data_IF_475795149494
#
_entry.id   IF_475795149494
#
_cell.length_a   1.000
_cell.length_b   1.000
_cell.length_c   1.000
_cell.angle_alpha   90.00
_cell.angle_beta   90.00
_cell.angle_gamma   90.00
#
_symmetry.space_group_name_H-M   'P 1'
#
loop_
_entity.id
_entity.type
_entity.pdbx_description
1 polymer ?
#
# COMPACT_ATOMS: atom_id res chain seq x y z
N UNK A 1 9.53 -5.70 10.56
CA UNK A 1 8.85 -5.75 11.86
C UNK A 1 8.21 -4.63 11.36
N UNK A 2 7.06 -4.26 12.46
CA UNK A 2 6.10 -3.37 12.51
C UNK A 2 6.44 -2.79 14.56
N UNK A 3 6.89 -1.77 14.86
CA UNK A 3 7.17 -1.12 16.17
C UNK A 3 5.87 -0.75 16.82
N UNK A 4 5.52 -1.29 17.72
CA UNK A 4 4.02 -1.05 18.65
C UNK A 4 3.01 -0.56 17.67
N UNK A 5 2.89 -2.05 16.84
CA UNK A 5 1.70 -2.22 16.56
C UNK A 5 0.15 -1.98 17.12
N UNK A 6 -0.55 -1.16 16.73
CA UNK A 6 -1.79 -1.42 17.45
C UNK A 6 -3.01 -0.55 16.68
N UNK A 7 -4.11 -1.06 16.83
CA UNK A 7 -5.08 -0.40 16.02
C UNK A 7 -5.16 1.45 16.17
N UNK A 8 -5.12 1.63 16.97
CA UNK A 8 -4.84 3.06 17.40
C UNK A 8 -3.50 3.77 16.59
N UNK A 9 -2.48 2.88 16.28
CA UNK A 9 -1.38 3.76 15.85
C UNK A 9 -1.70 3.64 14.55
N UNK A 10 -1.98 2.72 13.78
CA UNK A 10 -2.12 2.38 12.23
C UNK A 10 -3.32 3.09 11.40
N UNK A 11 -3.48 2.79 10.49
CA UNK A 11 -4.35 3.56 9.26
C UNK A 11 -4.53 2.31 8.69
N UNK A 12 -5.75 1.15 9.07
CA UNK A 12 -5.69 0.10 7.60
C UNK A 12 -7.26 0.70 7.09
N UNK A 13 -6.72 0.28 6.00
CA UNK A 13 -7.88 0.26 4.74
C UNK A 13 -7.92 -0.42 3.66
N UNK A 14 -8.99 -0.72 3.17
CA UNK A 14 -8.95 -1.70 2.34
C UNK A 14 -8.95 -0.35 0.45
N UNK A 15 -7.76 -1.10 -0.50
CA UNK A 15 -8.36 0.33 -1.83
C UNK A 15 -8.29 -0.69 -3.02
N UNK A 16 -9.60 -0.12 -3.82
CA UNK A 16 -9.70 -0.68 -4.73
C UNK A 16 -9.06 0.04 -6.54
N UNK A 17 -8.65 1.11 -6.34
CA UNK A 17 -8.27 1.45 -7.49
C UNK A 17 -7.29 0.40 -8.23
N UNK A 18 -7.52 0.83 -9.52
CA UNK A 18 -6.85 0.19 -10.46
C UNK A 18 -5.16 -0.22 -10.64
N UNK A 19 -4.62 1.20 -9.95
CA UNK A 19 -3.09 0.88 -9.33
C UNK A 19 -3.16 -0.24 -8.62
N UNK A 20 -3.76 -0.15 -7.38
CA UNK A 20 -3.17 -1.25 -6.33
C UNK A 20 -3.52 -2.83 -7.12
N UNK A 21 -4.31 -3.07 -7.80
CA UNK A 21 -4.99 -4.29 -9.00
C UNK A 21 -3.56 -4.53 -10.07
N UNK A 22 -3.50 -3.32 -10.73
CA UNK A 22 -2.63 -3.83 -11.13
C UNK A 22 -0.96 -3.90 -10.70
N UNK A 23 -0.83 -3.78 -9.90
CA UNK A 23 0.65 -3.62 -9.06
C UNK A 23 0.52 -5.41 -8.62
N UNK A 24 -0.62 -5.74 -7.88
CA UNK A 24 -0.61 -7.09 -8.00
C UNK A 24 -0.31 -7.44 -8.84
N UNK A 25 -1.02 -7.49 -10.38
CA UNK A 25 -0.73 -8.43 -11.26
C UNK A 25 0.55 -8.58 -11.81
N UNK A 26 1.12 -7.02 -12.11
CA UNK A 26 2.62 -7.00 -12.18
C UNK A 26 3.53 -8.06 -11.32
N UNK A 27 3.45 -8.55 -10.48
CA UNK A 27 4.00 -9.21 -9.10
C UNK A 27 3.31 -10.75 -9.10
N UNK A 28 2.49 -11.07 -10.32
CA UNK A 28 2.29 -12.27 -10.74
C UNK A 28 1.71 -12.54 -9.00
N UNK A 29 0.50 -11.74 -8.16
CA UNK A 29 0.24 -11.83 -6.99
C UNK A 29 -1.24 -11.15 -7.09
N UNK A 30 -1.85 -11.73 -7.84
CA UNK A 30 -3.31 -11.35 -7.66
C UNK A 30 -4.15 -12.00 -6.93
N UNK A 31 -3.17 -13.34 -6.37
CA UNK A 31 -4.15 -13.79 -4.93
C UNK A 31 -4.23 -13.26 -3.85
N UNK A 32 -3.87 -12.20 -4.13
CA UNK A 32 -3.47 -11.15 -2.71
C UNK A 32 -4.60 -10.47 -2.93
N UNK A 33 -5.34 -10.05 -3.78
CA UNK A 33 -6.63 -9.06 -3.77
C UNK A 33 -7.50 -9.76 -3.32
N UNK A 34 -9.08 -9.04 -2.63
CA UNK A 34 -9.85 -9.66 -2.48
C UNK A 34 -10.88 -10.14 -3.40
N UNK A 35 -12.03 -10.75 -3.63
CA UNK A 35 -12.87 -10.84 -4.89
C UNK A 35 -13.40 -9.64 -5.33
N UNK A 36 -13.24 -8.55 -5.25
CA UNK A 36 -13.48 -7.28 -5.68
C UNK A 36 -12.49 -6.46 -6.11
N UNK A 37 -10.91 -6.96 -6.19
CA UNK A 37 -9.66 -6.65 -6.48
C UNK A 37 -9.28 -5.62 -5.32
N UNK A 38 -9.73 -5.66 -4.66
CA UNK A 38 -9.45 -4.82 -3.16
C UNK A 38 -8.02 -5.53 -2.33
N UNK A 39 -7.06 -3.99 -2.33
CA UNK A 39 -5.84 -4.50 -1.63
C UNK A 39 -5.97 -4.02 -0.08
N UNK A 40 -5.95 -4.98 0.65
CA UNK A 40 -5.90 -4.39 2.65
C UNK A 40 -4.37 -3.90 2.96
N UNK A 41 -4.66 -2.41 3.43
CA UNK A 41 -3.43 -2.04 3.28
C UNK A 41 -3.48 -1.43 4.96
N UNK A 42 -2.57 -1.51 5.71
CA UNK A 42 -1.93 -1.39 7.11
C UNK A 42 -1.15 -0.08 6.45
N UNK A 43 -1.56 0.94 7.05
CA UNK A 43 -0.74 2.45 6.85
C UNK A 43 -0.08 2.81 8.14
N UNK A 44 1.20 3.32 8.27
CA UNK A 44 2.46 3.27 9.74
C UNK A 44 3.34 4.63 9.49
N UNK A 45 3.68 5.04 10.20
CA UNK A 45 4.90 5.64 10.15
C UNK A 45 6.33 5.08 9.64
N UNK A 46 7.54 5.55 8.98
CA UNK A 46 8.52 5.23 8.61
C UNK A 46 9.09 4.74 9.42
N UNK A 47 9.18 5.64 10.37
CA UNK A 47 10.26 4.84 12.09
C UNK A 47 9.78 3.83 12.61
N UNK A 48 8.32 3.37 12.05
CA UNK A 48 7.94 2.38 13.10
C UNK A 48 8.12 0.71 12.40
N UNK A 49 9.01 1.12 10.82
CA UNK A 49 9.09 -0.39 9.79
C UNK A 49 10.35 0.01 9.97
N UNK A 50 10.51 -1.70 10.37
CA UNK A 50 12.07 -2.14 10.26
C UNK A 50 12.04 -3.00 9.14
N UNK A 51 13.11 -3.80 8.55
CA UNK A 51 13.78 -4.76 7.87
C UNK A 51 14.57 -5.55 8.66
N UNK A 52 14.56 -6.34 9.55
CA UNK A 52 15.63 -7.19 10.08
C UNK A 52 16.45 -8.22 9.26
N UNK A 53 16.04 -8.85 8.46
CA UNK A 53 16.35 -9.69 7.53
C UNK A 53 16.21 -9.66 5.82
N UNK A 54 17.22 -9.96 5.08
CA UNK A 54 16.62 -9.77 3.49
C UNK A 54 16.56 -8.39 2.88
N UNK A 55 16.95 -7.10 3.35
CA UNK A 55 16.88 -5.82 2.87
C UNK A 55 17.78 -6.09 1.14
N UNK A 56 18.53 -6.52 1.09
CA UNK A 56 18.81 -6.85 -0.46
C UNK A 56 18.26 -7.56 -1.50
N UNK A 57 17.10 -8.21 -0.94
CA UNK A 57 16.15 -8.79 -1.61
C UNK A 57 14.70 -7.55 -1.80
N UNK A 58 14.97 -6.32 -1.46
CA UNK A 58 14.01 -5.71 -1.65
C UNK A 58 14.03 -4.42 -3.07
N UNK A 59 13.10 -4.67 -3.84
CA UNK A 59 13.06 -3.67 -5.23
C UNK A 59 11.94 -3.08 -5.08
N UNK A 60 12.02 -1.26 -5.72
CA UNK A 60 10.94 -0.40 -5.98
C UNK A 60 10.12 -0.37 -7.19
N UNK A 61 9.22 -0.25 -7.68
CA UNK A 61 8.44 -0.64 -8.92
C UNK A 61 7.66 0.85 -8.82
N UNK A 62 7.52 1.45 -9.74
CA UNK A 62 6.55 2.48 -10.17
C UNK A 62 5.55 2.07 -11.14
N UNK A 63 4.09 2.04 -11.21
CA UNK A 63 3.70 1.77 -12.58
C UNK A 63 3.60 3.20 -13.03
N UNK A 64 3.87 4.23 -13.16
CA UNK A 64 4.46 5.56 -13.94
C UNK A 64 5.62 6.25 -13.20
N UNK A 65 5.92 7.14 -13.71
CA UNK A 65 7.13 8.28 -13.62
C UNK A 65 6.32 9.06 -12.45
N UNK A 66 4.71 9.30 -12.32
CA UNK A 66 4.42 10.18 -11.20
C UNK A 66 3.80 9.22 -10.17
N UNK A 67 3.51 8.04 -10.28
CA UNK A 67 2.90 6.76 -9.42
C UNK A 67 3.97 6.73 -8.30
N UNK A 68 3.06 6.16 -7.39
CA UNK A 68 3.68 5.84 -5.79
C UNK A 68 5.01 4.71 -5.86
N UNK A 69 6.21 4.80 -5.44
CA UNK A 69 7.20 4.31 -5.03
C UNK A 69 6.40 2.77 -4.11
N UNK A 70 6.61 1.70 -5.06
CA UNK A 70 5.69 0.05 -4.72
C UNK A 70 6.88 -0.78 -4.61
N UNK A 71 6.91 -0.75 -3.24
CA UNK A 71 8.28 -2.13 -2.66
C UNK A 71 7.75 -3.54 -2.36
N UNK A 72 8.89 -4.28 -3.03
CA UNK A 72 8.78 -5.54 -3.40
C UNK A 72 9.82 -6.02 -3.19
N UNK A 73 9.49 -7.74 -2.80
CA UNK A 73 11.18 -8.76 -2.86
C UNK A 73 11.00 -9.30 -3.81
N UNK A 74 12.27 -9.04 -4.24
CA UNK A 74 12.63 -9.75 -5.36
C UNK A 74 12.57 -11.42 -5.98
N UNK A 75 12.78 -12.18 -4.76
CA UNK A 75 13.00 -13.46 -4.29
C UNK A 75 11.22 -14.09 -4.53
N UNK A 76 10.51 -13.15 -4.28
CA UNK A 76 8.85 -14.18 -4.44
C UNK A 76 7.88 -13.21 -4.88
N UNK A 77 8.30 -11.69 -5.06
CA UNK A 77 7.17 -10.40 -5.85
C UNK A 77 6.23 -10.84 -4.56
N UNK A 78 6.74 -10.77 -2.96
CA UNK A 78 5.54 -10.25 -1.98
C UNK A 78 5.56 -8.64 -1.67
N UNK A 79 4.78 -7.78 -1.49
CA UNK A 79 4.31 -6.37 -1.36
C UNK A 79 4.56 -6.18 -0.33
N UNK A 80 6.27 -5.10 -0.19
CA UNK A 80 5.88 -4.59 1.47
C UNK A 80 6.26 -3.67 2.14
N UNK A 81 5.60 -2.19 0.92
CA UNK A 81 5.34 -1.27 1.25
C UNK A 81 4.85 -0.26 0.17
N UNK A 82 4.15 0.90 -0.22
CA UNK A 82 3.86 1.68 -0.70
C UNK A 82 4.04 3.09 -0.26
N UNK A 83 4.80 4.62 -0.85
CA UNK A 83 5.48 5.49 -0.64
C UNK A 83 4.94 6.42 -1.59
N UNK A 84 4.64 7.74 -1.10
CA UNK A 84 4.23 8.73 -1.90
C UNK A 84 5.78 9.10 -2.38
N UNK A 85 6.92 9.23 -1.45
CA UNK A 85 8.18 9.56 -1.21
C UNK A 85 8.27 9.86 0.19
N UNK A 86 9.92 10.71 0.52
CA UNK A 86 10.13 10.46 2.20
C UNK A 86 9.51 11.61 2.63
N UNK A 87 8.83 12.53 1.72
CA UNK A 87 8.30 14.01 2.10
C UNK A 87 7.21 13.58 3.24
N UNK A 88 6.50 12.65 2.54
CA UNK A 88 5.24 12.51 3.41
C UNK A 88 5.42 10.89 4.25
N UNK A 89 5.48 11.00 5.20
CA UNK A 89 5.72 10.02 6.53
C UNK A 89 4.67 8.97 6.36
N UNK A 90 4.38 8.49 5.46
CA UNK A 90 3.37 7.53 5.57
C UNK A 90 4.08 5.90 4.73
N UNK A 91 3.88 4.87 4.88
CA UNK A 91 3.96 3.81 4.17
C UNK A 91 3.33 2.66 4.01
N UNK A 92 2.02 2.50 3.47
CA UNK A 92 1.15 1.20 3.03
C UNK A 92 1.68 -0.05 2.91
N UNK A 93 1.35 -0.66 4.09
CA UNK A 93 1.74 -2.20 4.10
C UNK A 93 0.80 -3.17 3.69
N UNK A 94 0.68 -4.19 2.49
CA UNK A 94 0.12 -5.36 1.97
C UNK A 94 -0.25 -5.94 3.59
N UNK A 95 -1.49 -5.88 3.74
CA UNK A 95 -2.00 -6.99 5.75
C UNK A 95 -1.15 -8.47 4.94
N UNK A 96 -1.06 -9.31 3.86
CA UNK A 96 -0.68 -10.61 3.60
C UNK A 96 0.93 -10.44 3.59
N UNK A 97 1.84 -9.44 3.63
CA UNK A 97 3.32 -9.20 4.27
C UNK A 97 3.25 -9.49 5.65
N UNK A 98 2.54 -9.72 6.55
CA UNK A 98 2.76 -10.02 7.95
C UNK A 98 2.08 -11.24 8.53
N UNK A 99 0.67 -11.92 7.90
CA UNK A 99 0.49 -13.08 8.26
C UNK A 99 -0.69 -13.43 7.08
N UNK A 100 -0.81 -14.68 6.65
CA UNK A 100 -1.43 -14.82 5.15
C UNK A 100 -3.33 -15.23 6.30
N UNK A 101 -3.41 -15.43 7.49
CA UNK A 101 -4.67 -15.56 8.00
C UNK A 101 -5.07 -14.35 8.36
N UNK A 102 -6.12 -13.53 8.09
CA UNK A 102 -6.48 -12.22 8.40
C UNK A 102 -6.77 -12.03 10.05
N UNK A 103 -7.18 -12.91 10.92
CA UNK A 103 -8.10 -13.19 11.48
C UNK A 103 -6.61 -12.71 12.68
N UNK A 104 -5.55 -13.05 12.61
CA UNK A 104 -4.33 -12.91 13.35
C UNK A 104 -3.88 -11.49 13.07
N UNK A 105 -3.99 -10.97 11.02
CA UNK A 105 -3.48 -9.72 11.58
C UNK A 105 -4.57 -8.32 11.72
N UNK A 106 -6.23 -9.23 12.19
CA UNK A 106 -7.04 -8.24 12.92
C UNK A 106 -6.77 -8.04 14.28
N UNK A 107 -6.37 -9.36 14.76
CA UNK A 107 -5.76 -9.25 16.24
C UNK A 107 -4.87 -8.45 16.74
N UNK A 108 -3.56 -7.83 16.00
CA UNK A 108 -2.19 -6.77 16.22
C UNK A 108 -3.35 -5.59 15.43
N UNK A 109 -3.66 -4.90 14.25
CA UNK A 109 -3.68 -4.11 13.67
C UNK A 109 -5.47 -3.62 13.42
N UNK A 110 -6.43 -4.45 13.98
CA UNK A 110 -7.74 -4.41 14.01
C UNK A 110 -8.35 -4.50 12.53
N UNK A 111 -9.76 -4.62 12.71
CA UNK A 111 -10.15 -4.65 11.50
C UNK A 111 -10.20 -3.40 10.51
N UNK A 112 -9.95 -3.49 8.89
CA UNK A 112 -10.61 -2.30 8.15
C UNK A 112 -11.10 -1.25 8.56
N UNK A 113 -11.06 -0.06 8.94
CA UNK A 113 -11.86 1.14 8.90
C UNK A 113 -12.95 1.72 7.71
N UNK A 114 -12.50 1.18 6.76
CA UNK A 114 -13.24 2.13 5.68
C UNK A 114 -12.76 1.35 4.44
N UNK A 115 -13.31 1.43 3.01
CA UNK A 115 -13.14 1.13 1.91
C UNK A 115 -12.92 2.14 1.31
N UNK A 116 -11.81 2.10 0.25
CA UNK A 116 -11.88 3.59 -0.63
C UNK A 116 -11.25 3.35 -2.25
N UNK A 117 -11.80 4.45 -2.88
CA UNK A 117 -11.68 3.69 -4.37
C UNK A 117 -12.12 2.51 -5.16
N UNK A 118 -13.35 2.70 -4.45
CA UNK A 118 -14.52 1.15 -5.19
C UNK A 118 -15.14 2.19 -6.20
N UNK A 119 -15.29 2.76 -7.40
CA UNK A 119 -15.12 3.01 -8.38
C UNK A 119 -14.56 1.88 -9.62
N UNK A 120 -13.39 2.01 -8.78
CA UNK A 120 -12.58 0.64 -9.57
C UNK A 120 -12.89 -0.97 -9.18
N UNK A 121 -13.24 -1.34 -8.19
CA UNK A 121 -13.45 -2.53 -7.56
C UNK A 121 -13.96 -3.03 -8.89
N UNK A 122 -13.84 -4.52 -8.96
CA UNK A 122 -14.46 -5.57 -10.09
C UNK A 122 -16.10 -6.27 -9.30
N UNK A 123 -17.16 -5.75 -10.30
CA UNK A 123 -17.87 -6.10 -9.99
C UNK A 123 -18.60 -4.41 -9.09
N UNK A 124 -19.67 -5.18 -7.87
CA UNK A 124 -19.86 -4.36 -7.30
C UNK A 124 -19.56 -3.26 -6.44
N UNK A 125 -19.30 -1.89 -6.16
CA UNK A 125 -18.25 -1.39 -5.40
C UNK A 125 -18.68 -2.01 -3.96
N UNK A 126 -18.01 -1.53 -2.99
CA UNK A 126 -18.52 -1.96 -1.21
C UNK A 126 -19.11 -0.52 -1.24
N UNK A 127 -20.15 -0.82 -0.53
CA UNK A 127 -21.27 0.64 -0.23
C UNK A 127 -19.92 1.48 0.82
N UNK A 128 -20.20 2.41 0.17
CA UNK A 128 -19.68 3.77 0.85
C UNK A 128 -18.03 3.90 0.91
N UNK A 129 -17.44 3.09 -0.78
CA UNK A 129 -16.10 3.24 -0.75
C UNK A 129 -16.15 4.11 -2.22
N UNK A 130 -16.96 4.70 -2.85
CA UNK A 130 -16.73 5.22 -3.79
C UNK A 130 -16.48 6.75 -3.57
N UNK A 131 -17.26 7.35 -2.92
CA UNK A 131 -17.08 8.93 -2.18
C UNK A 131 -15.74 8.91 -1.51
N UNK A 132 -15.57 10.45 -1.27
CA UNK A 132 -14.82 11.09 -0.30
C UNK A 132 -15.13 10.57 1.04
N UNK A 133 -14.42 9.62 1.69
CA UNK A 133 -14.87 9.84 3.15
C UNK A 133 -13.70 10.38 3.96
N UNK A 134 -14.42 12.12 4.35
CA UNK A 134 -13.94 12.64 4.68
C UNK A 134 -13.06 12.18 6.34
N UNK A 135 -13.85 11.30 7.36
CA UNK A 135 -13.65 10.82 8.46
C UNK A 135 -12.20 9.96 8.10
N UNK A 136 -12.01 9.40 7.30
CA UNK A 136 -10.69 8.81 6.71
C UNK A 136 -9.66 9.31 6.81
N UNK A 137 -9.56 10.51 5.80
CA UNK A 137 -9.31 11.61 5.22
C UNK A 137 -8.50 12.33 6.29
N UNK A 138 -9.88 13.13 7.06
CA UNK A 138 -9.21 13.61 8.12
C UNK A 138 -8.27 12.97 9.57
N UNK A 139 -8.46 11.74 9.36
CA UNK A 139 -7.51 10.80 10.30
C UNK A 139 -6.17 10.41 10.00
N UNK A 140 -6.09 10.52 8.88
CA UNK A 140 -5.12 10.19 7.80
C UNK A 140 -3.85 11.08 7.96
N UNK A 141 -4.52 12.67 7.86
CA UNK A 141 -4.32 13.92 8.15
C UNK A 141 -3.19 14.04 9.53
N UNK A 142 -4.56 13.82 10.61
CA UNK A 142 -4.06 14.17 12.04
C UNK A 142 -3.03 13.35 12.16
N UNK A 143 -2.72 11.75 11.73
CA UNK A 143 -1.88 10.88 12.01
C UNK A 143 -0.86 11.46 11.28
N UNK A 144 -0.49 11.73 9.77
CA UNK A 144 0.47 12.43 9.39
C UNK A 144 1.33 14.12 10.07
N UNK A 145 0.32 14.10 10.18
CA UNK A 145 1.03 15.94 10.89
C UNK A 145 1.56 15.04 12.95
N UNK A 146 1.16 14.50 13.33
CA UNK A 146 1.54 13.73 14.55
C UNK A 146 2.79 13.37 14.37
N UNK A 147 3.33 12.20 13.28
CA UNK A 147 4.56 11.34 12.78
C UNK A 147 5.65 12.45 12.86
N UNK A 148 5.28 13.58 11.51
CA UNK A 148 6.29 14.31 11.43
C UNK A 148 6.54 15.15 12.98
N UNK A 149 5.48 15.59 13.57
CA UNK A 149 5.88 16.56 15.11
C UNK A 149 6.78 15.61 16.24
N UNK A 150 6.41 14.35 15.67
CA UNK A 150 7.15 13.47 16.84
C UNK A 150 8.35 12.63 15.92
N UNK A 151 8.99 13.37 14.99
CA UNK A 151 10.07 12.86 14.25
C UNK A 151 10.19 11.63 13.56
N UNK A 152 8.72 11.11 13.64
CA UNK A 152 8.36 9.63 13.28
C UNK A 152 8.53 9.63 11.13
N UNK A 153 9.00 10.64 10.78
CA UNK A 153 9.43 10.17 9.31
C UNK A 153 10.38 9.73 9.07
N UNK A 154 11.83 9.65 10.39
CA UNK A 154 12.96 9.36 10.14
C UNK A 154 13.19 8.52 11.61
N UNK A 155 14.09 7.36 11.14
CA UNK A 155 14.66 6.21 10.02
C UNK A 155 13.17 6.12 8.79
N UNK A 156 13.92 6.09 8.09
CA UNK A 156 13.03 5.72 6.49
C UNK A 156 13.61 4.62 5.77
N UNK A 157 12.54 3.32 5.95
CA UNK A 157 13.29 2.03 5.40
C UNK A 157 13.34 1.93 3.87
N UNK A 158 13.11 2.99 3.20
CA UNK A 158 13.06 2.91 1.77
C UNK A 158 13.65 4.22 0.89
N UNK A 159 14.07 5.12 2.26
CA UNK A 159 15.29 6.46 1.61
C UNK A 159 16.16 6.97 2.04
N UNK A 160 17.00 7.63 1.64
CA UNK A 160 18.07 8.23 2.31
C UNK A 160 18.08 9.49 3.11
N UNK A 161 18.13 9.82 4.01
CA UNK A 161 17.59 11.17 4.75
C UNK A 161 18.09 12.48 4.05
N UNK A 162 19.15 12.41 3.70
CA UNK A 162 20.01 13.79 3.08
C UNK A 162 19.64 13.22 1.40
N UNK A 163 20.02 12.80 0.94
CA UNK A 163 19.59 12.98 -1.25
C UNK A 163 17.85 12.39 -1.47
N UNK A 164 17.54 12.20 -0.14
CA UNK A 164 15.83 11.74 -0.51
C UNK A 164 15.56 10.69 -1.14
N UNK A 165 16.70 10.36 -1.87
CA UNK A 165 16.43 9.04 -3.38
C UNK A 165 16.28 7.80 -2.31
N UNK A 166 16.09 7.09 -2.81
CA UNK A 166 15.26 5.13 -3.07
C UNK A 166 17.07 4.72 -2.60
N UNK A 167 16.88 3.85 -1.50
CA UNK A 167 17.97 3.22 -1.06
C UNK A 167 18.11 1.87 -1.55
N UNK A 168 16.84 1.58 -2.53
CA UNK A 168 16.78 0.21 -3.77
C UNK A 168 16.80 0.63 -4.85
N UNK A 169 17.66 -0.32 -5.67
CA UNK A 169 16.50 -0.21 -7.02
C UNK A 169 15.82 -0.03 -7.51
N UNK A 170 15.02 0.61 -8.43
CA UNK A 170 13.89 1.10 -8.57
C UNK A 170 13.51 1.21 -9.89
N UNK A 171 12.81 0.38 -10.92
CA UNK A 171 12.18 0.51 -12.05
C UNK A 171 10.69 1.14 -12.04
N UNK A 172 10.77 2.06 -13.31
CA UNK A 172 9.23 2.43 -13.81
C UNK A 172 8.52 1.70 -15.02
N UNK A 173 7.42 1.02 -15.15
CA UNK A 173 7.14 0.11 -16.02
C UNK A 173 6.69 1.71 -17.17
N UNK A 174 7.16 0.83 -17.97
CA UNK A 174 6.96 1.16 -19.48
C UNK A 174 5.08 1.22 -19.65
N UNK A 175 5.02 2.65 -20.24
CA UNK A 175 3.67 2.75 -20.64
C UNK A 175 2.56 2.04 -20.61
N UNK A 176 3.01 1.21 -21.96
CA UNK A 176 2.59 -0.20 -23.07
C UNK A 176 2.24 -0.95 -21.73
N UNK A 177 3.21 -1.63 -21.18
CA UNK A 177 3.39 -2.54 -20.01
C UNK A 177 2.20 -1.91 -19.06
N UNK A 178 2.03 -0.93 -18.41
CA UNK A 178 0.94 -0.50 -17.62
C UNK A 178 -0.36 -0.66 -18.08
N UNK A 179 -0.45 -0.42 -19.35
CA UNK A 179 -1.71 -0.70 -19.94
C UNK A 179 -2.16 -1.81 -20.23
N UNK A 180 -1.67 -2.60 -20.56
CA UNK A 180 -1.78 -4.05 -20.86
C UNK A 180 -2.53 -4.85 -19.09
N UNK A 181 -1.67 -3.93 -18.17
CA UNK A 181 -2.77 -5.07 -16.88
C UNK A 181 -3.72 -4.49 -16.22
N UNK A 182 -4.16 -3.04 -17.15
CA UNK A 182 -5.55 -2.75 -17.34
C UNK A 182 -6.88 -3.72 -17.44
N UNK A 183 -6.72 -4.87 -18.25
CA UNK A 183 -7.31 -5.75 -18.50
C UNK A 183 -7.58 -7.09 -17.35
N UNK A 184 -6.69 -6.75 -16.27
CA UNK A 184 -7.27 -7.36 -15.16
C UNK A 184 -7.80 -6.27 -14.05
N UNK A 185 -8.09 -5.27 -14.55
CA UNK A 185 -8.32 -4.53 -13.50
C UNK A 185 -9.44 -3.99 -13.41
N UNK A 186 -10.71 -3.55 -13.12
CA UNK A 186 -11.78 -3.02 -12.36
C UNK A 186 -11.83 -1.56 -12.71
N UNK A 187 -13.25 -1.14 -13.17
CA UNK A 187 -14.23 -1.61 -12.85
C UNK A 187 -14.37 -2.89 -14.18
N UNK A 188 -14.85 -4.20 -14.43
CA UNK A 188 -15.28 -4.85 -15.20
C UNK A 188 -16.73 -4.34 -15.06
N UNK A 189 -17.23 -3.22 -15.95
CA UNK A 189 -18.77 -3.35 -15.71
C UNK A 189 -19.42 -4.78 -16.51
N UNK A 190 -20.55 -5.01 -15.90
CA UNK A 190 -21.46 -5.93 -15.92
C UNK A 190 -21.85 -5.41 -17.47
N UNK A 191 -22.13 -6.07 -18.36
CA UNK A 191 -23.16 -5.61 -19.81
C UNK A 191 -24.06 -5.49 -18.72
N UNK A 192 -24.99 -4.18 -18.96
CA UNK A 192 -25.92 -3.95 -18.34
C UNK A 192 -26.98 -4.67 -19.43
#
# INVERSE_FOLDING_TARGET
>A
MVANASPRKVNRVVCYCDDCQAFAHQLGRGDLLNAQGGTDIIQVAPASLTFVRGQHRIAGLRLSSKGLFRWHTTCCNTPVGNTLGPAIPFIGIVAQAFDSNPQRVDSVFGAPIGAILGQYAIGEAPTGSTGINLSLVLRAIIKVLGWRLRGRAWPHPFFQPKTREPIYPLTVLAQEQREALRQYCGPHPVAG
#
